data_IF_516129061190
#
_entry.id   IF_516129061190
#
_cell.length_a   1.000
_cell.length_b   1.000
_cell.length_c   1.000
_cell.angle_alpha   90.00
_cell.angle_beta   90.00
_cell.angle_gamma   90.00
#
_symmetry.space_group_name_H-M   'P 1'
#
loop_
_entity.id
_entity.type
_entity.pdbx_description
1 polymer ?
#
# COMPACT_ATOMS: atom_id res chain seq x y z
N UNK A 1 113.70 -22.02 -32.85
CA UNK A 1 112.39 -22.68 -33.33
C UNK A 1 111.93 -23.23 -31.90
N UNK A 2 110.80 -22.44 -31.54
CA UNK A 2 109.32 -23.17 -31.00
C UNK A 2 108.26 -22.35 -31.67
N UNK A 3 107.48 -22.87 -32.21
CA UNK A 3 105.98 -22.10 -32.60
C UNK A 3 105.18 -22.47 -31.77
N UNK A 4 104.15 -21.47 -31.31
CA UNK A 4 102.79 -21.44 -30.61
C UNK A 4 101.94 -22.13 -31.74
N UNK A 5 101.27 -23.21 -31.64
CA UNK A 5 100.11 -23.42 -32.47
C UNK A 5 98.11 -22.77 -32.23
N UNK A 6 98.23 -21.77 -33.34
CA UNK A 6 97.52 -21.36 -33.66
C UNK A 6 95.78 -22.43 -33.47
N UNK A 7 94.80 -21.70 -32.58
CA UNK A 7 93.90 -22.58 -32.51
C UNK A 7 92.88 -22.35 -33.63
N UNK A 8 92.30 -23.63 -34.15
CA UNK A 8 91.15 -23.14 -35.76
C UNK A 8 89.68 -22.74 -35.39
N UNK A 9 88.96 -21.38 -35.86
CA UNK A 9 88.30 -21.04 -35.79
C UNK A 9 87.19 -22.16 -36.17
N UNK A 10 85.84 -22.04 -35.48
CA UNK A 10 84.68 -22.75 -35.82
C UNK A 10 83.95 -22.01 -36.54
N UNK A 11 83.48 -22.42 -37.87
CA UNK A 11 82.66 -22.11 -38.91
C UNK A 11 81.39 -22.82 -38.42
N UNK A 12 80.18 -22.97 -38.21
CA UNK A 12 78.77 -23.80 -38.40
C UNK A 12 77.75 -22.61 -38.30
N UNK A 13 77.32 -22.54 -39.61
CA UNK A 13 76.03 -22.97 -40.06
C UNK A 13 74.77 -23.45 -39.03
N UNK A 14 74.18 -21.66 -39.07
CA UNK A 14 72.32 -21.69 -39.60
C UNK A 14 71.17 -22.67 -38.72
N UNK A 15 70.79 -21.14 -38.17
CA UNK A 15 69.21 -20.84 -38.34
C UNK A 15 68.96 -20.15 -38.47
N UNK A 16 68.50 -19.40 -40.11
CA UNK A 16 67.81 -18.32 -39.78
C UNK A 16 66.76 -17.73 -38.95
N UNK A 17 66.75 -17.41 -37.92
CA UNK A 17 65.26 -16.58 -37.31
C UNK A 17 64.85 -15.36 -37.45
N UNK A 18 64.37 -15.33 -39.11
CA UNK A 18 63.98 -14.01 -39.30
C UNK A 18 63.03 -13.89 -38.83
N UNK A 19 62.75 -14.23 -37.93
CA UNK A 19 61.32 -13.21 -37.17
C UNK A 19 61.32 -12.29 -36.63
N UNK A 20 60.70 -10.38 -37.57
CA UNK A 20 61.20 -9.50 -37.39
C UNK A 20 60.16 -8.78 -36.18
N UNK A 21 59.47 -9.53 -35.08
CA UNK A 21 58.87 -8.99 -34.15
C UNK A 21 59.76 -9.16 -32.80
N UNK A 22 60.85 -8.22 -32.84
CA UNK A 22 61.36 -7.98 -31.60
C UNK A 22 60.64 -9.04 -29.90
N UNK A 23 61.29 -10.29 -29.60
CA UNK A 23 59.92 -10.49 -28.65
C UNK A 23 59.92 -9.75 -27.17
N UNK A 24 60.75 -8.91 -27.18
CA UNK A 24 60.65 -7.56 -25.86
C UNK A 24 59.33 -6.80 -26.34
N UNK A 25 59.12 -6.35 -27.61
CA UNK A 25 57.89 -5.57 -28.31
C UNK A 25 56.81 -6.36 -28.23
N UNK A 26 56.61 -7.74 -28.51
CA UNK A 26 56.10 -8.39 -28.16
C UNK A 26 55.11 -8.74 -27.17
N UNK A 27 56.12 -9.26 -26.16
CA UNK A 27 55.64 -9.29 -24.61
C UNK A 27 55.43 -7.75 -24.15
N UNK A 28 55.88 -6.95 -24.29
CA UNK A 28 55.31 -5.41 -24.27
C UNK A 28 53.99 -5.07 -24.49
N UNK A 29 53.45 -5.91 -25.59
CA UNK A 29 52.26 -5.30 -26.25
C UNK A 29 51.22 -6.53 -25.44
N UNK A 30 51.71 -7.90 -25.27
CA UNK A 30 50.83 -8.62 -24.37
C UNK A 30 50.74 -8.05 -22.93
N UNK A 31 51.91 -7.20 -22.52
CA UNK A 31 51.94 -7.45 -20.76
C UNK A 31 50.76 -5.63 -20.63
N UNK A 32 50.67 -4.83 -21.60
CA UNK A 32 49.78 -3.70 -21.70
C UNK A 32 48.44 -4.03 -21.50
N UNK A 33 48.22 -5.72 -22.31
CA UNK A 33 46.25 -6.26 -22.03
C UNK A 33 46.53 -6.70 -20.83
N UNK A 34 46.27 -5.95 -19.82
CA UNK A 34 44.99 -6.60 -18.78
C UNK A 34 44.36 -7.46 -18.85
N UNK A 35 44.82 -8.96 -18.32
CA UNK A 35 43.23 -10.00 -18.43
C UNK A 35 41.73 -9.79 -18.43
N UNK A 36 41.48 -9.98 -18.91
CA UNK A 36 39.61 -9.99 -19.54
C UNK A 36 39.49 -9.84 -17.70
N UNK A 37 38.20 -9.33 -17.20
CA UNK A 37 37.58 -9.46 -16.35
C UNK A 37 36.42 -10.58 -16.52
N UNK A 38 37.30 -11.35 -15.95
CA UNK A 38 36.31 -12.85 -15.60
C UNK A 38 35.44 -12.65 -14.57
N UNK A 39 34.16 -12.76 -14.72
CA UNK A 39 32.77 -12.82 -13.58
C UNK A 39 33.53 -13.86 -13.00
N UNK A 40 34.17 -13.82 -11.90
CA UNK A 40 33.92 -15.04 -11.14
C UNK A 40 32.27 -15.22 -10.18
N UNK A 41 32.49 -16.45 -10.18
CA UNK A 41 31.48 -16.70 -8.69
C UNK A 41 31.80 -16.62 -7.52
N UNK A 42 31.82 -15.33 -7.08
CA UNK A 42 31.99 -14.55 -5.92
C UNK A 42 31.02 -15.26 -4.89
N UNK A 43 31.54 -15.15 -3.45
CA UNK A 43 30.14 -15.94 -2.55
C UNK A 43 29.61 -14.34 -2.04
N UNK A 44 28.80 -14.09 -2.12
CA UNK A 44 27.51 -12.72 -1.97
C UNK A 44 28.46 -12.32 -0.98
N UNK A 45 28.35 -11.20 -0.16
CA UNK A 45 28.92 -10.36 0.85
C UNK A 45 27.72 -11.26 2.15
N UNK A 46 28.52 -12.03 3.25
CA UNK A 46 27.91 -12.43 4.83
C UNK A 46 26.60 -11.30 4.63
N UNK A 47 27.31 -9.95 5.03
CA UNK A 47 26.69 -8.95 5.59
C UNK A 47 25.26 -8.63 5.09
N UNK A 48 25.47 -8.87 3.56
CA UNK A 48 24.65 -8.24 2.47
C UNK A 48 23.49 -9.15 2.65
N UNK A 49 23.37 -10.71 2.78
CA UNK A 49 22.77 -11.62 3.06
C UNK A 49 21.87 -11.24 4.56
N UNK A 50 22.72 -11.37 5.40
CA UNK A 50 22.12 -10.77 6.64
C UNK A 50 21.11 -9.54 6.92
N UNK A 51 21.44 -8.09 6.19
CA UNK A 51 20.43 -7.76 5.66
C UNK A 51 19.50 -7.58 5.10
N UNK A 52 19.86 -8.19 3.91
CA UNK A 52 18.35 -8.73 3.27
C UNK A 52 17.11 -9.82 4.11
N UNK A 53 18.13 -11.18 4.62
CA UNK A 53 17.47 -11.97 5.43
C UNK A 53 16.80 -10.90 6.41
N UNK A 54 17.26 -9.73 7.33
CA UNK A 54 16.47 -9.53 8.33
C UNK A 54 15.34 -8.56 7.44
N UNK A 55 15.98 -8.07 6.54
CA UNK A 55 14.30 -7.20 5.86
C UNK A 55 13.28 -8.37 5.50
N UNK A 56 13.35 -9.51 4.86
CA UNK A 56 12.56 -10.13 4.76
C UNK A 56 12.13 -10.92 5.76
N UNK A 57 12.46 -11.33 7.09
CA UNK A 57 12.01 -12.02 7.91
C UNK A 57 10.73 -11.01 8.76
N UNK A 58 11.47 -9.20 8.68
CA UNK A 58 10.95 -8.72 9.07
C UNK A 58 9.08 -8.06 8.27
N UNK A 59 9.75 -7.90 6.80
CA UNK A 59 8.38 -7.97 5.88
C UNK A 59 7.20 -8.92 5.56
N UNK A 60 8.10 -10.56 6.03
CA UNK A 60 7.50 -11.32 6.25
C UNK A 60 6.86 -11.68 7.74
N UNK A 61 6.91 -11.17 8.72
CA UNK A 61 6.29 -11.19 9.84
C UNK A 61 5.04 -10.12 9.98
N UNK A 62 5.85 -9.17 9.43
CA UNK A 62 4.99 -7.75 9.70
C UNK A 62 3.62 -8.25 8.72
N UNK A 63 3.56 -8.72 7.23
CA UNK A 63 2.70 -9.47 6.17
C UNK A 63 2.01 -10.20 7.04
N UNK A 64 2.70 -11.49 7.58
CA UNK A 64 1.15 -12.12 8.37
C UNK A 64 0.82 -11.79 9.59
N UNK A 65 1.35 -10.66 10.09
CA UNK A 65 0.42 -10.53 11.61
C UNK A 65 -0.58 -9.08 10.61
N UNK A 66 -0.34 -8.25 10.01
CA UNK A 66 -1.28 -7.47 9.20
C UNK A 66 -2.07 -7.16 7.87
N UNK A 67 -1.58 -8.61 7.28
CA UNK A 67 -2.57 -8.86 5.75
C UNK A 67 -3.72 -9.51 6.05
N UNK A 68 -4.27 -10.00 7.32
CA UNK A 68 -5.85 -10.26 7.34
C UNK A 68 -5.39 -12.07 6.75
N UNK A 69 -4.61 -12.59 6.85
CA UNK A 69 -4.93 -13.62 6.51
C UNK A 69 -5.18 -14.64 5.27
N UNK A 70 -5.02 -13.11 4.28
CA UNK A 70 -5.42 -12.92 2.87
C UNK A 70 -7.05 -13.68 2.27
N UNK A 71 -7.83 -13.73 3.42
CA UNK A 71 -8.97 -14.23 3.46
C UNK A 71 -9.85 -13.12 2.61
N UNK A 72 -10.69 -13.93 1.70
CA UNK A 72 -11.89 -13.02 0.18
C UNK A 72 -12.51 -12.15 1.04
N UNK A 73 -12.87 -12.28 2.58
CA UNK A 73 -13.67 -11.69 3.25
C UNK A 73 -13.19 -10.34 4.08
N UNK A 74 -11.72 -10.31 3.51
CA UNK A 74 -11.11 -9.10 4.13
C UNK A 74 -10.92 -7.86 3.08
N UNK A 75 -10.83 -8.39 2.11
CA UNK A 75 -10.76 -7.57 0.79
C UNK A 75 -11.48 -7.74 -0.41
N UNK A 76 -13.04 -8.00 0.43
CA UNK A 76 -14.03 -7.75 -0.53
C UNK A 76 -14.72 -6.16 -0.79
N UNK A 77 -14.29 -5.61 -1.76
CA UNK A 77 -14.71 -4.07 -1.86
C UNK A 77 -15.90 -3.83 -1.59
N UNK A 78 -16.89 -5.43 -1.79
CA UNK A 78 -18.67 -5.58 -2.33
C UNK A 78 -19.18 -5.42 -0.88
N UNK A 79 -18.48 -5.71 0.23
CA UNK A 79 -18.83 -6.36 1.93
C UNK A 79 -20.03 -6.96 1.67
N UNK A 80 -20.02 -7.82 1.03
CA UNK A 80 -21.13 -9.41 1.03
C UNK A 80 -20.48 -10.07 2.65
N UNK A 81 -21.89 -10.12 3.15
CA UNK A 81 -21.39 -10.77 4.25
C UNK A 81 -21.38 -12.78 4.20
N UNK A 82 -20.07 -12.92 5.03
CA UNK A 82 -20.25 -14.16 4.93
C UNK A 82 -20.93 -15.29 4.98
N UNK A 83 -20.62 -16.18 4.22
CA UNK A 83 -21.52 -17.39 4.39
C UNK A 83 -21.10 -17.94 5.53
N UNK A 84 -22.51 -18.05 6.08
CA UNK A 84 -21.95 -18.91 7.42
C UNK A 84 -21.58 -20.44 7.60
N UNK A 85 -20.79 -20.43 7.88
CA UNK A 85 -19.93 -21.99 7.76
C UNK A 85 -20.70 -22.46 8.99
N UNK A 86 -21.27 -23.55 9.13
CA UNK A 86 -21.62 -24.28 10.11
C UNK A 86 -20.40 -25.00 10.88
N UNK A 87 -20.55 -24.89 11.92
CA UNK A 87 -19.26 -25.32 12.71
C UNK A 87 -19.23 -26.87 12.54
N UNK A 88 -17.80 -27.23 12.39
CA UNK A 88 -17.61 -28.33 13.17
C UNK A 88 -16.15 -28.54 13.77
N UNK A 89 -16.16 -29.00 15.08
CA UNK A 89 -15.52 -28.65 16.15
C UNK A 89 -14.18 -28.73 15.87
N UNK A 90 -13.42 -27.90 16.91
CA UNK A 90 -11.90 -28.43 17.26
C UNK A 90 -11.60 -27.14 18.38
N UNK A 91 -10.80 -27.79 18.97
CA UNK A 91 -10.88 -26.74 20.34
C UNK A 91 -9.45 -25.74 19.71
N UNK A 92 -10.24 -24.39 18.99
CA UNK A 92 -9.01 -23.06 18.69
C UNK A 92 -9.56 -22.13 19.61
N UNK A 93 -8.52 -21.73 20.56
CA UNK A 93 -8.33 -20.42 21.40
C UNK A 93 -9.17 -19.41 20.07
N UNK A 94 -10.39 -18.92 20.07
CA UNK A 94 -10.42 -18.10 19.00
C UNK A 94 -10.58 -16.81 20.07
N UNK A 95 -9.68 -15.99 19.80
CA UNK A 95 -9.51 -14.45 19.85
C UNK A 95 -10.32 -14.10 19.02
N UNK A 96 -11.50 -13.87 19.45
CA UNK A 96 -12.74 -13.01 18.62
C UNK A 96 -12.24 -11.75 18.15
N UNK A 97 -12.14 -11.98 16.92
CA UNK A 97 -11.75 -10.32 16.29
C UNK A 97 -13.01 -9.43 16.96
N UNK A 98 -12.79 -8.61 17.28
CA UNK A 98 -13.65 -7.87 18.17
C UNK A 98 -14.63 -7.53 16.56
N UNK A 99 -15.79 -7.55 17.25
CA UNK A 99 -16.43 -7.02 15.88
C UNK A 99 -16.91 -5.62 16.47
N UNK A 100 -16.29 -4.94 15.11
CA UNK A 100 -16.09 -3.15 15.12
C UNK A 100 -17.48 -2.94 15.75
N UNK A 101 -18.04 -2.00 16.36
CA UNK A 101 -19.09 -1.27 16.63
C UNK A 101 -19.53 -0.24 15.40
N UNK A 102 -20.45 -0.32 15.48
CA UNK A 102 -21.62 0.51 14.10
C UNK A 102 -20.62 1.77 14.04
N UNK A 103 -20.66 2.42 15.23
CA UNK A 103 -19.61 3.79 14.56
C UNK A 103 -18.77 3.59 14.82
N UNK A 104 -17.23 2.76 15.06
CA UNK A 104 -16.47 2.32 14.39
C UNK A 104 -16.22 2.03 13.22
N UNK A 105 -17.06 1.41 12.75
CA UNK A 105 -17.29 1.09 10.81
C UNK A 105 -17.63 2.44 10.29
N UNK A 106 -18.46 3.39 10.64
CA UNK A 106 -19.48 4.45 10.09
C UNK A 106 -17.97 5.58 10.30
N UNK A 107 -17.01 5.39 11.56
CA UNK A 107 -15.69 6.23 11.40
C UNK A 107 -14.99 6.14 10.33
N UNK A 108 -14.69 5.00 9.63
CA UNK A 108 -14.09 4.38 8.58
C UNK A 108 -14.12 4.66 7.11
N UNK A 109 -16.11 4.71 7.31
CA UNK A 109 -16.70 4.55 6.44
C UNK A 109 -16.61 6.43 5.78
N UNK A 110 -17.27 7.02 7.17
CA UNK A 110 -16.74 8.91 6.70
C UNK A 110 -15.41 9.63 6.34
N UNK A 111 -14.31 9.04 7.03
CA UNK A 111 -12.90 8.97 6.47
C UNK A 111 -12.74 8.68 5.18
N UNK A 112 -12.77 7.54 4.38
CA UNK A 112 -13.25 7.40 2.55
C UNK A 112 -13.67 8.35 1.96
N UNK A 113 -15.10 8.54 2.31
CA UNK A 113 -16.17 8.93 1.66
C UNK A 113 -16.61 10.45 1.78
N UNK A 114 -16.85 10.54 3.44
CA UNK A 114 -17.42 12.05 3.31
C UNK A 114 -16.30 13.02 3.83
N UNK A 115 -15.64 12.69 4.63
CA UNK A 115 -14.31 13.93 5.23
C UNK A 115 -13.68 14.90 3.99
N UNK A 116 -13.91 14.43 2.75
CA UNK A 116 -13.38 15.23 1.73
C UNK A 116 -14.28 16.74 1.59
N UNK A 117 -15.39 16.11 1.97
CA UNK A 117 -16.01 17.77 1.82
C UNK A 117 -16.37 18.10 3.57
N UNK A 118 -16.86 17.28 4.42
CA UNK A 118 -17.52 17.31 5.82
C UNK A 118 -16.28 17.61 6.88
N UNK A 119 -14.79 17.30 6.20
CA UNK A 119 -14.27 17.78 6.97
C UNK A 119 -14.22 16.64 8.30
N UNK A 120 -12.66 16.28 8.53
CA UNK A 120 -12.52 15.02 10.00
C UNK A 120 -13.37 15.48 11.14
N UNK A 121 -13.80 16.75 11.39
CA UNK A 121 -14.69 17.61 12.62
C UNK A 121 -16.10 17.70 11.97
N UNK A 122 -16.19 16.91 10.84
CA UNK A 122 -17.90 17.55 10.68
C UNK A 122 -18.25 19.09 10.44
N UNK A 123 -17.58 19.75 10.81
CA UNK A 123 -17.62 21.18 10.45
C UNK A 123 -18.09 22.03 8.83
N UNK A 124 -17.34 20.74 8.23
CA UNK A 124 -17.62 21.21 6.90
C UNK A 124 -16.81 22.64 6.25
N UNK A 125 -17.22 23.37 5.34
CA UNK A 125 -16.54 24.68 4.75
C UNK A 125 -17.77 25.72 4.45
N UNK A 126 -17.29 26.75 5.70
CA UNK A 126 -18.69 27.90 5.32
C UNK A 126 -18.88 27.78 4.02
N UNK A 127 -20.28 28.69 3.58
CA UNK A 127 -20.33 29.03 2.32
C UNK A 127 -20.74 27.55 1.44
N UNK A 128 -19.98 26.65 1.72
CA UNK A 128 -19.69 25.68 0.42
C UNK A 128 -20.15 24.07 1.02
N UNK A 129 -19.60 23.76 2.19
CA UNK A 129 -20.19 22.35 2.75
C UNK A 129 -21.01 22.40 3.85
N UNK A 130 -22.00 22.08 4.18
CA UNK A 130 -22.97 21.91 5.59
C UNK A 130 -21.91 21.50 6.28
N UNK A 131 -21.90 22.11 8.13
CA UNK A 131 -21.49 21.68 9.35
C UNK A 131 -22.74 20.46 9.62
N UNK A 132 -22.49 19.16 9.64
CA UNK A 132 -22.69 17.95 10.71
C UNK A 132 -22.57 18.29 11.83
N UNK A 133 -21.72 18.46 12.64
CA UNK A 133 -21.60 19.14 13.92
C UNK A 133 -22.58 19.93 14.33
N UNK A 134 -23.29 19.33 15.39
CA UNK A 134 -24.40 20.11 16.18
C UNK A 134 -25.98 20.49 15.00
N UNK A 135 -25.62 19.92 13.86
CA UNK A 135 -26.89 20.24 13.08
C UNK A 135 -27.80 19.74 12.96
N UNK A 136 -29.49 20.52 12.89
CA UNK A 136 -30.47 20.36 12.98
C UNK A 136 -31.06 19.11 11.83
N UNK A 137 -30.18 18.32 11.14
CA UNK A 137 -30.16 17.32 10.06
C UNK A 137 -29.77 16.08 10.47
N UNK A 138 -28.35 16.08 11.91
CA UNK A 138 -27.81 15.35 11.86
C UNK A 138 -28.34 15.13 13.57
N UNK A 139 -28.92 16.05 14.33
CA UNK A 139 -29.48 15.37 15.45
C UNK A 139 -31.36 15.58 15.64
N UNK A 140 -31.98 15.88 14.32
CA UNK A 140 -33.12 15.56 13.95
C UNK A 140 -33.40 14.27 13.70
N UNK A 141 -34.77 13.80 12.87
CA UNK A 141 -35.11 12.53 12.66
C UNK A 141 -34.05 11.90 11.42
N UNK A 142 -33.73 10.60 11.32
CA UNK A 142 -32.93 9.91 10.34
C UNK A 142 -33.62 9.95 9.00
N UNK A 143 -34.67 10.03 8.92
CA UNK A 143 -35.32 9.66 7.26
C UNK A 143 -34.97 10.65 6.72
N UNK A 144 -34.68 12.76 6.89
CA UNK A 144 -34.62 13.12 6.26
C UNK A 144 -32.53 13.03 6.22
N UNK A 145 -31.95 12.63 6.78
CA UNK A 145 -30.41 12.97 6.60
C UNK A 145 -30.75 11.43 5.40
N UNK A 146 -31.13 9.91 5.87
CA UNK A 146 -31.17 9.00 4.71
C UNK A 146 -31.69 9.25 3.68
N UNK A 147 -32.37 10.37 3.27
CA UNK A 147 -32.48 10.87 2.09
C UNK A 147 -31.74 11.06 1.31
N UNK A 148 -31.07 12.26 2.27
CA UNK A 148 -30.10 13.03 1.46
C UNK A 148 -28.90 11.87 1.11
N UNK A 149 -28.17 11.22 2.33
CA UNK A 149 -26.66 10.52 1.82
C UNK A 149 -27.45 9.71 0.66
N UNK A 150 -28.57 8.68 0.55
CA UNK A 150 -29.16 8.40 -0.74
C UNK A 150 -29.35 9.12 -2.05
N UNK A 151 -30.09 9.78 -1.95
CA UNK A 151 -30.32 10.63 -2.92
C UNK A 151 -29.76 11.51 -3.47
N UNK A 152 -28.68 12.13 -2.55
CA UNK A 152 -27.97 13.71 -2.87
C UNK A 152 -29.03 14.52 -2.43
N UNK A 153 -28.10 16.00 -2.41
CA UNK A 153 -29.05 16.97 -1.89
C UNK A 153 -28.40 17.89 -2.94
N UNK A 154 -28.90 19.01 -3.82
CA UNK A 154 -28.72 19.73 -4.92
C UNK A 154 -29.84 20.86 -4.13
N UNK A 155 -29.69 22.15 -4.54
CA UNK A 155 -30.43 23.54 -4.50
C UNK A 155 -30.11 24.00 -2.67
N UNK A 156 -31.05 25.01 -2.15
CA UNK A 156 -31.16 25.97 -1.22
C UNK A 156 -31.02 25.53 -0.11
N UNK A 157 -30.18 24.74 1.10
CA UNK A 157 -30.69 24.33 2.41
C UNK A 157 -29.91 24.90 3.31
N UNK A 158 -30.80 25.95 4.50
CA UNK A 158 -30.11 26.44 6.26
C UNK A 158 -29.74 25.26 6.68
N UNK A 159 -28.65 25.79 7.17
CA UNK A 159 -28.16 24.36 7.94
C UNK A 159 -27.73 25.38 9.28
N UNK A 160 -28.02 25.61 10.88
CA UNK A 160 -27.58 26.47 11.46
C UNK A 160 -27.59 27.99 11.70
N UNK A 161 -28.74 28.36 10.80
CA UNK A 161 -29.04 29.64 10.21
C UNK A 161 -28.81 30.35 8.74
N UNK A 162 -27.18 29.16 8.45
CA UNK A 162 -26.20 29.76 6.86
C UNK A 162 -26.90 29.31 6.22
N UNK A 163 -26.82 29.95 4.86
CA UNK A 163 -27.68 29.33 3.54
C UNK A 163 -26.17 28.58 3.07
N UNK A 164 -26.25 27.08 2.25
CA UNK A 164 -25.77 26.66 1.52
C UNK A 164 -26.73 26.04 0.06
N UNK A 165 -26.05 25.60 -0.76
CA UNK A 165 -26.50 24.91 -2.04
C UNK A 165 -25.84 24.99 -3.01
N UNK A 166 -25.01 26.03 -3.12
CA UNK A 166 -23.76 25.80 -4.17
C UNK A 166 -23.07 24.63 -4.85
N UNK A 167 -22.57 23.41 -3.90
CA UNK A 167 -22.25 22.40 -3.51
C UNK A 167 -23.33 21.13 -3.51
N UNK A 168 -23.15 20.18 -4.74
CA UNK A 168 -23.99 19.09 -4.70
C UNK A 168 -23.49 17.72 -3.71
N UNK A 169 -24.71 17.70 -3.02
CA UNK A 169 -24.12 16.29 -2.31
C UNK A 169 -24.98 15.29 -3.17
N UNK A 170 -23.31 14.52 -3.49
CA UNK A 170 -23.41 12.97 -4.61
C UNK A 170 -24.31 12.16 -3.64
N UNK A 171 -24.96 11.50 -4.58
CA UNK A 171 -25.87 9.88 -4.04
C UNK A 171 -24.70 8.96 -3.79
N UNK A 172 -24.86 8.36 -2.64
CA UNK A 172 -24.91 6.50 -2.19
C UNK A 172 -25.10 5.84 -2.65
N UNK A 173 -26.72 5.70 -2.75
CA UNK A 173 -27.35 4.85 -2.79
C UNK A 173 -26.79 3.53 -3.94
N UNK A 174 -26.27 4.06 -4.70
CA UNK A 174 -25.17 2.71 -5.98
C UNK A 174 -24.06 2.62 -5.48
N UNK A 175 -23.62 3.64 -4.58
CA UNK A 175 -22.03 2.89 -4.28
C UNK A 175 -21.85 2.13 -2.45
N UNK A 176 -22.86 2.49 -1.85
CA UNK A 176 -22.66 2.14 -0.38
C UNK A 176 -23.99 1.33 0.07
N UNK A 177 -24.05 0.18 0.12
CA UNK A 177 -25.01 -0.47 0.66
C UNK A 177 -25.94 0.00 2.17
N UNK A 178 -27.01 -0.61 2.25
CA UNK A 178 -27.85 0.66 3.72
C UNK A 178 -27.24 -0.02 4.93
N UNK A 179 -26.54 -0.84 5.21
CA UNK A 179 -25.80 -1.07 5.90
C UNK A 179 -24.36 -0.50 6.56
N UNK A 180 -23.96 -0.02 5.40
CA UNK A 180 -22.60 1.15 5.36
C UNK A 180 -23.08 2.31 5.29
N UNK A 181 -24.25 2.59 4.98
CA UNK A 181 -25.44 4.21 5.49
C UNK A 181 -25.80 4.05 7.27
N UNK A 182 -26.11 3.43 7.28
CA UNK A 182 -26.65 3.24 8.75
C UNK A 182 -25.48 3.12 9.33
N UNK A 183 -24.03 2.41 9.36
CA UNK A 183 -23.50 2.85 10.25
C UNK A 183 -23.00 4.36 9.76
N UNK A 184 -22.27 4.84 8.87
CA UNK A 184 -22.13 6.43 8.65
C UNK A 184 -22.84 6.94 9.56
N UNK A 185 -24.27 6.99 8.84
CA UNK A 185 -25.13 7.86 10.01
C UNK A 185 -25.25 7.90 11.50
N UNK A 186 -24.86 6.55 11.96
CA UNK A 186 -24.72 5.89 13.39
C UNK A 186 -23.12 7.45 13.93
N UNK A 187 -22.62 7.48 13.31
CA UNK A 187 -21.26 7.56 13.23
C UNK A 187 -21.04 9.17 13.33
N UNK A 188 -21.96 10.22 12.55
CA UNK A 188 -21.93 11.35 12.37
C UNK A 188 -23.21 11.59 13.62
N UNK A 189 -24.00 11.02 14.13
CA UNK A 189 -25.26 11.45 14.89
C UNK A 189 -24.53 11.10 16.48
N UNK A 190 -23.34 9.93 16.40
CA UNK A 190 -22.78 10.41 18.17
C UNK A 190 -21.39 10.99 18.18
N UNK A 191 -20.90 11.83 17.19
CA UNK A 191 -19.94 12.62 17.26
C UNK A 191 -19.74 14.28 16.65
N UNK A 192 -18.56 14.44 17.30
CA UNK A 192 -18.78 15.88 17.27
C UNK A 192 -19.88 16.87 18.40
N UNK A 193 -20.22 15.92 19.47
CA UNK A 193 -21.35 16.38 20.22
C UNK A 193 -22.63 16.26 19.62
N UNK A 194 -22.89 15.86 18.96
CA UNK A 194 -24.50 14.86 18.56
C UNK A 194 -24.59 13.73 19.58
N UNK A 195 -26.24 14.04 19.75
CA UNK A 195 -26.50 12.88 20.71
C UNK A 195 -28.00 12.48 20.55
N UNK A 196 -27.43 11.92 19.14
CA UNK A 196 -28.96 11.51 18.56
C UNK A 196 -28.74 9.69 18.40
N UNK A 197 -30.03 9.27 18.20
CA UNK A 197 -30.25 8.03 18.29
C UNK A 197 -29.36 6.70 16.97
N UNK A 198 -29.16 5.95 17.33
CA UNK A 198 -28.21 5.25 16.23
C UNK A 198 -29.34 4.79 15.35
N UNK A 199 -28.92 4.57 13.85
CA UNK A 199 -29.65 4.11 12.44
C UNK A 199 -29.15 2.59 11.79
N UNK A 200 -30.36 2.45 11.85
CA UNK A 200 -30.32 0.69 11.53
C UNK A 200 -30.30 0.52 10.30
N UNK A 201 -30.00 -0.52 9.40
CA UNK A 201 -30.53 -0.96 8.15
C UNK A 201 -31.39 -1.00 7.37
N UNK A 202 -32.15 -1.50 8.45
CA UNK A 202 -33.83 -1.68 8.07
C UNK A 202 -34.49 -0.38 7.87
N UNK A 203 -34.07 0.92 8.29
CA UNK A 203 -34.41 2.38 8.47
C UNK A 203 -33.83 2.60 7.36
N UNK A 204 -32.81 2.63 7.02
CA UNK A 204 -32.20 2.90 5.76
C UNK A 204 -33.06 2.43 4.38
N UNK A 205 -33.05 0.62 4.11
CA UNK A 205 -33.85 0.44 3.25
C UNK A 205 -35.07 0.45 2.84
N UNK A 206 -35.94 1.17 4.58
CA UNK A 206 -37.46 1.59 3.78
C UNK A 206 -37.40 2.83 3.63
N UNK A 207 -36.52 3.51 2.95
CA UNK A 207 -36.79 4.98 2.88
C UNK A 207 -36.69 4.92 0.87
#
# INVERSE_FOLDING_TARGET
MNDEPKSPARIGQGMDYGEQADVQQVHAAVQREKREPRVGAEPLSIWLIAIYGLAIFFAGAYLGRYSGNFSSGGLDPMGAPPPAKKAAGGPAGGEQVAELSPRDRGKKIFAANCQTCHQATGQGVPGQYPPLAGSEFTNGGSRRMGMIVLKGLQGPVKVKGQQYGTAVMQPWDKTLTDQKIADVMTYERSDWGNSASPVTAEQVAAI
#
